data_IF_776628580272
#
_entry.id   IF_776628580272
#
_cell.length_a   1.000
_cell.length_b   1.000
_cell.length_c   1.000
_cell.angle_alpha   90.00
_cell.angle_beta   90.00
_cell.angle_gamma   90.00
#
_symmetry.space_group_name_H-M   'P 1'
#
loop_
_entity.id
_entity.type
_entity.pdbx_description
1 polymer ?
#
# COMPACT_ATOMS: atom_id res chain seq x y z
N UNK A 1 20.71 -16.93 11.71
CA UNK A 1 20.18 -17.05 10.91
C UNK A 1 19.58 -17.11 10.37
N UNK A 2 18.32 -16.49 10.66
CA UNK A 2 16.60 -17.23 10.39
C UNK A 2 15.94 -16.01 9.86
N UNK A 3 16.41 -15.01 10.08
CA UNK A 3 15.92 -13.76 9.59
C UNK A 3 15.48 -13.72 8.30
N UNK A 4 16.04 -14.19 7.08
CA UNK A 4 16.77 -13.83 5.64
C UNK A 4 15.60 -14.57 5.23
N UNK A 5 15.41 -16.06 5.89
CA UNK A 5 14.41 -17.12 4.87
C UNK A 5 12.97 -16.32 5.90
N UNK A 6 12.62 -15.56 6.17
CA UNK A 6 11.00 -15.17 6.79
C UNK A 6 11.05 -14.33 5.79
N UNK A 7 11.74 -13.37 5.90
CA UNK A 7 11.67 -12.01 5.14
C UNK A 7 11.25 -12.27 3.29
N UNK A 8 12.56 -13.50 2.66
CA UNK A 8 12.07 -13.70 1.44
C UNK A 8 11.22 -14.16 0.89
N UNK A 9 10.50 -15.25 2.25
CA UNK A 9 9.34 -16.07 2.12
C UNK A 9 7.73 -14.96 1.72
N UNK A 10 8.06 -13.76 2.81
CA UNK A 10 7.16 -12.90 3.10
C UNK A 10 7.21 -12.08 1.62
N UNK A 11 8.26 -11.52 0.80
CA UNK A 11 8.72 -11.15 -0.23
C UNK A 11 7.73 -11.83 -1.53
N UNK A 12 7.92 -12.85 -1.54
CA UNK A 12 7.26 -14.21 -2.53
C UNK A 12 5.78 -14.14 -2.69
N UNK A 13 5.45 -14.54 -1.20
CA UNK A 13 3.99 -14.34 -1.45
C UNK A 13 3.26 -13.06 -1.51
N UNK A 14 4.03 -11.77 -1.10
CA UNK A 14 3.68 -10.60 -1.60
C UNK A 14 3.39 -10.52 -3.43
N UNK A 15 4.50 -11.22 -4.05
CA UNK A 15 4.33 -10.90 -5.81
C UNK A 15 3.32 -12.20 -6.00
N UNK A 16 2.68 -12.57 -5.15
CA UNK A 16 1.54 -13.61 -5.62
C UNK A 16 0.09 -12.95 -5.52
N UNK A 17 0.07 -11.91 -4.80
CA UNK A 17 -1.06 -11.16 -4.34
C UNK A 17 -1.94 -10.86 -5.63
N UNK A 18 -3.20 -11.01 -5.57
CA UNK A 18 -4.03 -11.13 -6.58
C UNK A 18 -5.53 -10.53 -6.16
N UNK A 19 -6.04 -10.46 -7.41
CA UNK A 19 -7.53 -9.45 -7.43
C UNK A 19 -8.45 -9.90 -5.94
N UNK A 20 -8.73 -9.08 -5.46
CA UNK A 20 -9.58 -9.70 -4.00
C UNK A 20 -8.75 -10.09 -2.69
N UNK A 21 -7.47 -10.20 -2.48
CA UNK A 21 -6.56 -10.46 -1.70
C UNK A 21 -6.62 -8.94 -1.22
N UNK A 22 -6.35 -9.07 0.69
CA UNK A 22 -5.99 -8.10 1.30
C UNK A 22 -4.49 -8.26 2.40
N UNK A 23 -3.68 -8.27 2.20
CA UNK A 23 -2.63 -8.27 2.83
C UNK A 23 -1.83 -7.61 4.36
N UNK A 24 -2.09 -7.56 5.46
CA UNK A 24 -1.29 -6.84 6.11
C UNK A 24 0.10 -7.45 6.71
N UNK A 25 1.18 -6.50 6.84
CA UNK A 25 2.96 -7.28 7.21
C UNK A 25 3.07 -6.18 8.44
N UNK A 26 3.66 -7.08 8.93
CA UNK A 26 4.33 -6.55 10.19
C UNK A 26 6.06 -6.60 10.17
N UNK A 27 6.69 -5.24 10.15
CA UNK A 27 7.92 -5.40 9.79
C UNK A 27 8.79 -4.90 11.29
N UNK A 28 10.28 -5.04 11.40
CA UNK A 28 10.80 -4.58 12.27
C UNK A 28 11.90 -3.20 11.69
N UNK A 29 12.45 -3.51 10.14
CA UNK A 29 13.11 -2.29 9.56
C UNK A 29 12.51 -1.80 8.69
N UNK A 30 12.69 -0.43 8.44
CA UNK A 30 12.31 0.24 7.63
C UNK A 30 12.68 -0.36 6.04
N UNK A 31 13.76 -0.52 5.97
CA UNK A 31 14.24 -1.36 4.91
C UNK A 31 13.28 -2.05 4.08
N UNK A 32 12.65 -3.03 5.12
CA UNK A 32 11.81 -4.32 4.98
C UNK A 32 10.96 -3.87 4.13
N UNK A 33 10.29 -2.74 4.83
CA UNK A 33 8.77 -2.27 4.45
C UNK A 33 8.74 -1.34 3.28
N UNK A 34 10.40 -1.14 2.89
CA UNK A 34 9.72 -0.71 1.75
C UNK A 34 10.08 -1.85 0.51
N UNK A 35 11.42 -2.84 0.89
CA UNK A 35 11.61 -3.39 -0.25
C UNK A 35 10.14 -4.46 -0.46
N UNK A 36 9.51 -4.74 0.57
CA UNK A 36 8.41 -5.10 0.37
C UNK A 36 7.04 -4.90 -0.35
N UNK A 37 7.03 -3.24 -0.34
CA UNK A 37 6.13 -2.41 -0.63
C UNK A 37 6.80 -2.34 -2.69
N UNK A 38 7.86 -2.39 -2.55
CA UNK A 38 8.23 -1.90 -3.93
C UNK A 38 8.21 -3.70 -5.07
N UNK A 39 8.31 -4.88 -4.15
CA UNK A 39 7.99 -6.16 -5.10
C UNK A 39 6.42 -5.96 -4.75
N UNK A 40 5.47 -5.28 -4.17
CA UNK A 40 4.50 -5.59 -4.82
C UNK A 40 3.81 -4.55 -5.35
N UNK A 41 4.62 -3.26 -6.05
CA UNK A 41 3.77 -2.08 -6.79
C UNK A 41 4.48 -2.83 -7.91
N UNK A 42 5.54 -3.32 -8.08
CA UNK A 42 6.37 -3.80 -9.29
C UNK A 42 5.53 -5.14 -9.73
N UNK A 43 5.11 -5.90 -9.48
CA UNK A 43 4.33 -6.95 -9.52
C UNK A 43 2.66 -6.54 -10.05
N UNK A 44 2.71 -5.36 -9.91
CA UNK A 44 1.00 -5.01 -10.75
C UNK A 44 1.62 -4.19 -12.02
N UNK A 45 2.79 -2.93 -11.76
CA UNK A 45 2.90 -2.88 -13.26
C UNK A 45 3.33 -3.88 -13.65
N UNK A 46 4.14 -4.91 -13.87
CA UNK A 46 4.45 -5.83 -14.75
C UNK A 46 3.77 -6.86 -15.08
N UNK A 47 2.12 -6.63 -14.24
CA UNK A 47 0.86 -7.27 -14.60
C UNK A 47 -0.12 -6.08 -15.34
N UNK A 48 -0.06 -4.69 -15.67
CA UNK A 48 -0.86 -3.87 -16.15
C UNK A 48 -1.62 -3.07 -15.36
N UNK A 49 -1.50 -3.18 -14.24
CA UNK A 49 -2.37 -2.36 -13.30
C UNK A 49 -2.26 -1.44 -12.70
N UNK A 50 -3.34 -0.59 -11.99
CA UNK A 50 -2.92 0.09 -11.65
C UNK A 50 -2.38 -0.02 -10.06
N UNK A 51 -1.23 0.99 -10.15
CA UNK A 51 -0.68 1.19 -8.37
C UNK A 51 -0.86 2.61 -7.80
N UNK A 52 -1.76 2.67 -6.54
CA UNK A 52 -1.70 3.85 -5.88
C UNK A 52 -0.64 3.62 -4.20
N UNK A 53 -0.02 4.30 -4.41
CA UNK A 53 0.78 3.94 -2.78
C UNK A 53 0.22 5.75 -2.35
N UNK A 54 -0.10 5.22 -0.91
CA UNK A 54 -0.47 6.29 -0.11
C UNK A 54 0.78 6.45 1.12
N UNK A 55 0.97 7.28 1.17
CA UNK A 55 2.69 7.30 1.56
C UNK A 55 2.61 8.42 2.89
N UNK A 56 3.19 8.18 3.98
CA UNK A 56 3.85 8.79 5.14
C UNK A 56 5.01 9.78 5.10
N UNK A 57 5.85 10.50 5.92
CA UNK A 57 6.76 10.65 5.96
C UNK A 57 8.27 9.39 6.01
N UNK A 58 8.49 9.24 4.54
CA UNK A 58 8.89 8.06 4.31
C UNK A 58 9.11 7.68 2.95
N UNK A 59 7.31 8.45 2.38
CA UNK A 59 7.31 7.66 0.86
C UNK A 59 8.25 7.89 -0.27
N UNK A 60 9.73 8.95 0.15
CA UNK A 60 9.96 9.07 -0.78
C UNK A 60 11.51 7.82 -0.93
N UNK A 61 11.71 7.04 0.43
CA UNK A 61 12.39 5.47 0.25
C UNK A 61 11.83 5.13 -1.08
N UNK A 62 10.17 4.91 -1.03
CA UNK A 62 9.68 3.71 -1.60
C UNK A 62 9.44 4.60 -3.08
N UNK A 63 9.77 5.76 -3.29
CA UNK A 63 10.21 6.18 -4.73
C UNK A 63 11.45 6.33 -5.42
N UNK A 64 12.17 6.07 -4.50
CA UNK A 64 13.54 5.78 -4.55
C UNK A 64 14.02 4.59 -5.04
N UNK A 65 13.63 3.80 -3.86
CA UNK A 65 13.63 2.30 -3.65
C UNK A 65 12.96 1.52 -5.44
N UNK A 66 12.14 2.12 -5.68
CA UNK A 66 11.43 1.65 -7.01
C UNK A 66 12.23 1.80 -8.27
N UNK A 67 12.97 3.31 -8.37
CA UNK A 67 13.74 4.17 -9.18
C UNK A 67 15.02 3.11 -9.58
N UNK A 68 15.21 2.72 -8.23
CA UNK A 68 16.53 1.67 -8.15
C UNK A 68 16.43 0.62 -8.69
N UNK A 69 15.28 -0.09 -8.68
CA UNK A 69 14.79 -1.13 -9.20
C UNK A 69 14.47 -1.43 -10.67
N UNK A 70 14.82 -0.04 -11.08
CA UNK A 70 14.15 -0.41 -12.69
C UNK A 70 12.87 0.85 -13.43
N UNK A 71 12.26 0.78 -12.00
CA UNK A 71 10.99 1.34 -12.24
C UNK A 71 11.18 2.73 -13.21
N UNK A 72 10.54 3.19 -14.69
CA UNK A 72 10.47 4.28 -15.01
C UNK A 72 9.26 5.64 -14.56
N UNK A 73 9.32 5.73 -12.83
CA UNK A 73 8.64 5.97 -12.40
C UNK A 73 7.77 7.19 -13.37
N UNK A 74 8.34 8.08 -14.00
CA UNK A 74 7.66 9.72 -14.62
C UNK A 74 6.99 8.80 -15.95
N UNK A 75 7.81 7.72 -16.55
CA UNK A 75 6.40 6.78 -17.61
C UNK A 75 5.51 6.56 -16.85
N UNK A 76 5.43 5.64 -15.52
CA UNK A 76 4.53 4.84 -15.03
C UNK A 76 3.32 5.74 -14.69
N UNK A 77 3.82 7.33 -13.67
CA UNK A 77 2.99 8.18 -13.85
C UNK A 77 1.78 8.80 -14.40
N UNK A 78 2.82 9.00 -15.93
CA UNK A 78 1.87 9.95 -17.43
C UNK A 78 1.33 8.62 -18.01
N UNK A 79 1.81 7.43 -17.58
CA UNK A 79 0.67 6.40 -18.15
C UNK A 79 -0.91 6.18 -17.52
N UNK A 80 -0.52 6.54 -16.55
CA UNK A 80 -1.73 6.92 -14.97
C UNK A 80 -1.50 5.61 -14.41
N UNK A 81 -0.49 4.55 -14.56
CA UNK A 81 -0.46 3.28 -14.05
C UNK A 81 0.18 3.68 -12.62
N UNK A 82 0.97 4.49 -12.19
CA UNK A 82 1.13 4.71 -10.86
C UNK A 82 0.87 5.82 -10.58
N UNK A 83 0.59 6.25 -9.41
CA UNK A 83 0.03 7.12 -8.34
C UNK A 83 0.53 7.47 -6.67
N UNK A 84 1.19 8.84 -6.29
CA UNK A 84 1.68 8.42 -5.10
C UNK A 84 0.38 9.71 -4.58
N UNK A 85 -0.07 9.54 -2.82
CA UNK A 85 -0.68 10.80 -1.92
C UNK A 85 0.04 10.55 -0.88
N UNK A 86 0.11 11.63 -0.51
CA UNK A 86 0.94 12.18 0.95
C UNK A 86 -0.20 12.73 1.94
N UNK A 87 0.51 12.53 3.39
CA UNK A 87 -0.40 12.43 4.25
C UNK A 87 -1.38 13.18 4.93
N UNK A 88 -1.56 14.28 4.05
CA UNK A 88 -2.74 15.49 4.72
C UNK A 88 -3.56 14.12 3.76
N UNK A 89 -3.37 13.83 2.57
CA UNK A 89 -4.79 13.15 1.56
C UNK A 89 -4.69 11.86 3.14
N UNK A 90 -4.28 11.38 3.82
CA UNK A 90 -4.09 10.16 4.50
C UNK A 90 -5.08 10.22 5.68
N UNK A 91 -4.93 11.69 6.67
CA UNK A 91 -6.00 11.91 7.30
C UNK A 91 -7.06 11.63 7.32
N UNK A 92 -7.93 11.91 5.70
CA UNK A 92 -8.92 11.47 5.50
C UNK A 92 -8.90 10.13 4.92
N UNK A 93 -7.78 9.12 5.04
CA UNK A 93 -8.20 7.63 4.92
C UNK A 93 -8.45 7.30 5.93
N UNK A 94 -8.58 7.24 7.38
CA UNK A 94 -9.38 7.18 8.55
C UNK A 94 -11.05 7.51 8.55
N UNK A 95 -11.70 7.79 7.28
CA UNK A 95 -12.94 8.31 7.13
C UNK A 95 -14.00 7.46 6.42
N UNK A 96 -15.17 7.51 6.28
CA UNK A 96 -15.99 6.88 5.31
C UNK A 96 -15.31 7.39 3.41
N UNK A 97 -14.52 8.29 3.56
CA UNK A 97 -14.22 8.71 2.32
C UNK A 97 -13.34 7.68 1.90
N UNK A 98 -12.54 7.02 2.55
CA UNK A 98 -11.74 6.61 1.48
C UNK A 98 -11.95 5.45 0.80
N UNK A 99 -13.26 4.83 1.70
CA UNK A 99 -13.56 3.22 0.56
C UNK A 99 -14.52 3.90 -0.54
N UNK A 100 -15.07 5.03 -0.42
CA UNK A 100 -15.26 5.78 -1.50
C UNK A 100 -14.68 6.09 -2.82
N UNK A 101 -12.85 5.99 -2.62
CA UNK A 101 -12.25 6.69 -2.86
C UNK A 101 -11.00 5.21 -3.51
N UNK A 102 -10.75 4.54 -2.77
CA UNK A 102 -10.95 3.02 -3.19
C UNK A 102 -11.76 2.10 -4.73
N UNK A 103 -12.77 2.88 -4.14
CA UNK A 103 -14.26 2.17 -5.02
C UNK A 103 -14.25 3.25 -6.54
N UNK A 104 -13.95 4.43 -6.49
CA UNK A 104 -13.55 5.34 -7.63
C UNK A 104 -12.22 5.21 -8.18
N UNK A 105 -11.32 4.71 -7.45
CA UNK A 105 -9.88 4.22 -8.59
C UNK A 105 -9.99 2.93 -8.70
N UNK A 106 -10.84 2.00 -8.34
CA UNK A 106 -10.95 0.78 -8.89
C UNK A 106 -11.68 1.06 -10.03
N UNK A 107 -12.79 1.39 -10.08
CA UNK A 107 -13.82 2.24 -11.55
C UNK A 107 -13.18 2.63 -12.24
N UNK A 108 -12.21 3.82 -12.03
CA UNK A 108 -12.01 4.57 -13.20
C UNK A 108 -10.66 3.71 -13.64
N UNK A 109 -9.94 2.54 -13.06
CA UNK A 109 -8.61 1.75 -13.35
C UNK A 109 -9.57 0.87 -14.40
N UNK A 110 -10.51 0.42 -14.52
CA UNK A 110 -11.40 -0.68 -15.24
C UNK A 110 -11.64 0.43 -16.26
N UNK A 111 -12.79 1.50 -16.51
CA UNK A 111 -12.58 2.29 -17.74
C UNK A 111 -11.19 2.67 -18.06
N UNK A 112 -10.48 2.56 -17.71
CA UNK A 112 -9.27 3.32 -18.09
C UNK A 112 -8.37 1.51 -18.88
N UNK A 113 -8.68 1.03 -18.50
CA UNK A 113 -8.71 -0.57 -19.33
C UNK A 113 -7.26 -1.50 -18.88
N UNK A 114 -6.74 -0.77 -17.73
CA UNK A 114 -6.12 -1.52 -17.09
C UNK A 114 -6.40 -2.97 -16.63
N UNK A 115 -5.64 -4.10 -16.20
CA UNK A 115 -5.77 -4.79 -15.50
C UNK A 115 -6.41 -5.86 -14.46
N UNK A 116 -5.87 -4.15 -13.39
CA UNK A 116 -6.62 -4.28 -12.02
C UNK A 116 -6.02 -3.47 -11.56
N UNK A 117 -6.43 -3.46 -9.96
CA UNK A 117 -6.12 -2.23 -9.26
C UNK A 117 -5.68 -2.44 -7.85
N UNK A 118 -4.29 -1.87 -7.62
CA UNK A 118 -3.43 -1.90 -6.36
C UNK A 118 -3.11 -1.13 -5.25
N UNK A 119 -3.73 -1.02 -3.93
CA UNK A 119 -3.53 -0.26 -3.48
C UNK A 119 -2.37 -0.56 -2.06
N UNK A 120 -1.07 0.66 -2.18
CA UNK A 120 -0.40 0.51 -0.51
C UNK A 120 -0.52 1.29 0.21
N UNK A 121 -0.97 1.04 1.52
CA UNK A 121 -0.57 2.26 2.53
C UNK A 121 0.17 1.89 4.03
N UNK A 122 0.44 2.64 4.77
CA UNK A 122 0.91 2.78 5.80
C UNK A 122 -0.14 3.02 7.00
N UNK A 123 -0.16 1.76 7.91
CA UNK A 123 -1.25 1.59 9.10
C UNK A 123 -0.71 1.80 10.23
N UNK A 124 1.04 2.46 10.01
CA UNK A 124 1.60 2.85 11.52
C UNK A 124 0.99 4.14 12.53
N UNK A 125 -0.12 4.38 12.22
CA UNK A 125 -0.69 5.52 12.74
C UNK A 125 -1.71 4.87 13.82
N UNK A 126 -1.96 4.04 13.49
CA UNK A 126 -3.26 3.24 14.59
C UNK A 126 -2.46 2.47 15.48
N UNK A 127 -1.06 2.24 15.51
CA UNK A 127 -0.34 2.33 17.15
C UNK A 127 -0.67 3.26 17.55
N UNK A 128 -0.46 4.27 17.32
CA UNK A 128 -0.33 5.55 18.23
C UNK A 128 -2.69 6.02 18.70
N UNK A 129 -2.63 4.99 17.56
CA UNK A 129 -3.96 5.78 17.86
C UNK A 129 -5.20 5.04 18.46
N UNK A 130 -6.60 5.41 17.80
CA UNK A 130 -7.91 4.60 18.27
C UNK A 130 -7.85 3.40 17.81
N UNK A 131 -7.52 2.10 18.42
CA UNK A 131 -7.63 0.86 18.17
C UNK A 131 -9.14 0.39 17.04
N UNK A 132 -9.96 1.22 17.99
CA UNK A 132 -11.36 1.13 17.46
C UNK A 132 -11.97 1.55 16.32
N UNK A 133 -11.49 2.93 15.87
CA UNK A 133 -11.39 3.39 14.52
C UNK A 133 -10.72 2.27 13.72
N UNK A 134 -9.56 1.64 13.97
CA UNK A 134 -8.95 1.08 13.00
C UNK A 134 -9.45 -0.10 12.76
N UNK A 135 -10.35 -0.96 13.69
CA UNK A 135 -10.98 -2.00 13.98
C UNK A 135 -12.60 -1.94 12.60
N UNK A 136 -13.11 -0.95 13.15
CA UNK A 136 -14.18 -0.25 12.52
C UNK A 136 -13.85 0.18 10.74
N UNK A 137 -12.76 0.52 10.44
CA UNK A 137 -12.51 0.82 9.14
C UNK A 137 -11.86 -0.53 8.90
N UNK A 138 -11.59 -1.52 9.26
CA UNK A 138 -11.27 -2.96 8.38
C UNK A 138 -12.25 -3.52 8.63
N UNK A 139 -13.20 -3.64 9.63
CA UNK A 139 -14.37 -4.39 9.11
C UNK A 139 -15.18 -3.66 8.28
N UNK A 140 -15.59 -2.61 8.41
CA UNK A 140 -16.27 -2.00 6.87
C UNK A 140 -15.49 -1.94 5.53
N UNK A 141 -14.19 -2.40 5.31
CA UNK A 141 -13.76 -2.68 3.84
C UNK A 141 -14.19 -4.64 3.74
N UNK A 142 -14.06 -4.96 4.97
CA UNK A 142 -14.36 -6.94 4.51
C UNK A 142 -15.97 -6.58 4.46
N UNK A 143 -17.16 -5.81 5.45
CA UNK A 143 -18.23 -6.31 5.09
C UNK A 143 -18.92 -5.04 3.39
N UNK A 144 -18.05 -4.67 3.01
CA UNK A 144 -18.43 -3.88 2.05
C UNK A 144 -18.18 -5.01 0.62
N UNK A 145 -17.29 -5.69 0.84
CA UNK A 145 -16.66 -6.48 0.54
C UNK A 145 -15.63 -5.94 -0.83
N UNK A 146 -14.95 -4.55 -0.50
CA UNK A 146 -14.80 -4.06 -1.68
C UNK A 146 -13.40 -4.45 -2.48
N UNK A 147 -12.76 -5.12 -1.98
CA UNK A 147 -11.74 -6.25 -3.04
C UNK A 147 -12.18 -7.05 -3.78
N UNK A 148 -13.34 -7.86 -3.72
CA UNK A 148 -14.37 -8.70 -4.39
C UNK A 148 -14.61 -7.97 -5.43
N UNK A 149 -15.66 -7.21 -4.77
CA UNK A 149 -16.44 -6.48 -5.63
C UNK A 149 -15.96 -5.56 -6.57
N UNK A 150 -14.57 -4.96 -6.55
CA UNK A 150 -13.58 -4.42 -7.72
C UNK A 150 -12.84 -5.35 -8.38
N UNK A 151 -12.68 -6.58 -7.67
CA UNK A 151 -11.42 -7.14 -8.29
C UNK A 151 -10.06 -6.39 -7.92
N UNK A 152 -10.00 -5.61 -6.88
CA UNK A 152 -8.76 -4.90 -6.17
C UNK A 152 -8.05 -5.38 -5.36
N UNK A 153 -6.38 -4.95 -5.11
CA UNK A 153 -5.68 -6.08 -3.87
C UNK A 153 -5.60 -4.82 -3.29
N UNK A 154 -5.45 -4.83 -1.70
CA UNK A 154 -4.96 -4.19 -0.84
C UNK A 154 -3.64 -4.75 0.14
N UNK A 155 -2.72 -4.07 0.11
CA UNK A 155 -0.89 -4.16 0.90
C UNK A 155 -1.21 -2.74 2.05
N UNK A 156 -1.24 -3.18 3.27
CA UNK A 156 -1.12 -2.50 4.32
C UNK A 156 0.09 -2.76 5.34
N UNK A 157 0.88 -2.12 5.87
CA UNK A 157 2.08 -2.25 6.65
C UNK A 157 2.03 -1.87 8.32
N UNK A 158 2.86 -2.34 9.13
CA UNK A 158 2.87 -1.85 10.67
C UNK A 158 4.00 -1.89 10.84
N UNK A 159 4.85 -1.20 11.76
CA UNK A 159 5.69 -1.08 12.44
C UNK A 159 5.83 -2.26 13.85
N UNK A 160 6.57 -3.37 14.30
CA UNK A 160 6.69 -3.89 14.96
C UNK A 160 7.46 -3.60 16.77
N UNK A 161 6.67 -3.14 17.51
CA UNK A 161 6.65 -2.21 18.53
C UNK A 161 7.88 -1.32 18.77
N UNK A 162 7.73 -0.09 18.69
CA UNK A 162 7.42 1.35 18.78
C UNK A 162 7.15 2.26 18.44
N UNK A 163 7.14 3.90 19.13
CA UNK A 163 6.46 4.87 18.92
C UNK A 163 7.65 5.86 17.79
N UNK A 164 6.86 5.98 16.70
CA UNK A 164 7.83 6.59 15.53
C UNK A 164 8.77 7.21 15.93
N UNK A 165 10.08 7.08 15.51
CA UNK A 165 11.11 8.10 15.61
C UNK A 165 10.97 9.59 15.72
N UNK A 166 10.56 10.52 16.52
CA UNK A 166 10.26 12.03 16.22
C UNK A 166 11.15 12.56 15.75
N UNK A 167 11.21 12.53 14.57
CA UNK A 167 12.34 14.06 14.04
C UNK A 167 11.98 15.16 14.57
N UNK A 168 12.60 16.04 15.23
CA UNK A 168 12.51 17.70 15.40
C UNK A 168 12.65 18.10 14.22
N UNK A 169 11.11 18.96 14.23
CA UNK A 169 11.30 19.65 12.70
C UNK A 169 12.22 20.55 13.01
N UNK A 170 13.14 21.05 11.80
CA UNK A 170 13.56 22.42 11.95
C UNK A 170 12.95 23.48 11.64
#
# INVERSE_FOLDING_TARGET
>A
MHADNRFERVRAAIEQIGPADHVCTLYEQRDDEVAIAVSYIRAGLDRGELCVCVVDDGGESIFEALASAGVDIDAEMRKGRLAFFEKPLAQGLQTLDMLGKIEQFAIESRKAGYAGFRIVGEMSWALDGDLKALAEFEARLNLNRVWERHACAGYVNSMCGGSRPKRFAR
#
